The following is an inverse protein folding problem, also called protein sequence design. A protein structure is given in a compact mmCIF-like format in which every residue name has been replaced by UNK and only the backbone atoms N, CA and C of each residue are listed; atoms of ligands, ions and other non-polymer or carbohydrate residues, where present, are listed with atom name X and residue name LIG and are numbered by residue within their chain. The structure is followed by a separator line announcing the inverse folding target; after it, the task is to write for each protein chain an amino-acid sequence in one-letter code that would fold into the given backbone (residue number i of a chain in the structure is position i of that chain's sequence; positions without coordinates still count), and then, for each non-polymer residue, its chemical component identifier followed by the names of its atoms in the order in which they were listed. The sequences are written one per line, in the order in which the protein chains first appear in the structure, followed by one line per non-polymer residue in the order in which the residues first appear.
data_IF_576517509379
#
_entry.id   IF_576517509379
#
_cell.length_a   1.000
_cell.length_b   1.000
_cell.length_c   1.000
_cell.angle_alpha   90.00
_cell.angle_beta   90.00
_cell.angle_gamma   90.00
#
_symmetry.space_group_name_H-M   'P 1'
#
loop_
_entity.id
_entity.type
_entity.pdbx_description
1 polymer ?
#
# COMPACT_ATOMS: atom_id res chain seq x y z
N UNK A 1 7.99 -0.13 22.20
CA UNK A 1 8.81 -1.00 21.74
C UNK A 1 8.63 -1.52 19.96
N UNK A 2 7.73 -0.82 19.76
CA UNK A 2 7.38 -1.10 18.51
C UNK A 2 8.60 -0.44 17.60
N UNK A 3 8.84 0.85 17.71
CA UNK A 3 10.09 1.82 17.18
C UNK A 3 11.25 1.06 17.56
N UNK A 4 11.79 -0.10 18.52
CA UNK A 4 12.35 -0.81 18.25
C UNK A 4 12.70 -1.63 16.90
N UNK A 5 11.64 -2.25 16.54
CA UNK A 5 12.14 -3.33 15.69
C UNK A 5 11.94 -2.76 14.41
N UNK A 6 11.19 -1.68 13.93
CA UNK A 6 11.07 -1.03 13.11
C UNK A 6 12.16 -0.53 12.55
N UNK A 7 12.57 0.05 13.66
CA UNK A 7 14.12 0.70 13.51
C UNK A 7 15.54 0.08 12.69
N UNK A 8 15.10 -1.40 12.75
CA UNK A 8 15.67 -1.90 12.20
C UNK A 8 15.77 -2.41 10.43
N UNK A 9 14.35 -2.09 10.47
CA UNK A 9 14.05 -2.55 8.77
C UNK A 9 14.47 -1.55 8.25
N UNK A 10 14.22 -0.59 8.41
CA UNK A 10 14.37 0.74 7.83
C UNK A 10 15.93 1.19 7.56
N UNK A 11 15.70 1.85 6.36
CA UNK A 11 17.43 2.80 5.88
C UNK A 11 18.00 3.88 6.40
N UNK A 12 16.70 4.50 7.45
CA UNK A 12 16.98 5.89 7.78
C UNK A 12 16.99 5.66 9.27
N UNK A 13 17.99 6.98 10.07
CA UNK A 13 17.85 6.71 11.50
C UNK A 13 16.47 7.15 12.01
N UNK A 14 15.61 6.34 13.00
CA UNK A 14 14.70 6.93 14.19
C UNK A 14 15.29 7.16 15.40
N UNK A 15 15.35 8.17 16.09
CA UNK A 15 15.80 8.88 17.39
C UNK A 15 14.12 8.52 18.36
N UNK A 16 14.47 8.51 19.69
CA UNK A 16 13.08 8.83 20.16
C UNK A 16 13.70 10.18 20.98
N UNK A 17 12.39 11.37 20.85
CA UNK A 17 12.06 12.34 21.40
C UNK A 17 11.03 12.46 22.29
N UNK A 18 11.80 12.11 23.78
CA UNK A 18 10.07 12.48 24.80
C UNK A 18 9.07 11.50 24.51
N UNK A 19 7.84 11.68 23.99
CA UNK A 19 6.80 10.75 24.03
C UNK A 19 6.99 10.10 22.28
N UNK A 20 7.69 11.09 21.58
CA UNK A 20 7.39 11.10 19.95
C UNK A 20 8.78 10.18 19.59
N UNK A 21 9.06 10.16 18.50
CA UNK A 21 10.03 9.60 17.48
C UNK A 21 10.45 10.86 16.56
N UNK A 22 11.72 10.84 16.37
CA UNK A 22 12.23 11.80 15.04
C UNK A 22 12.78 11.05 14.27
N UNK A 23 13.29 11.35 13.00
CA UNK A 23 13.64 10.70 11.43
C UNK A 23 14.76 11.39 11.44
N UNK A 24 16.03 11.13 11.72
CA UNK A 24 17.23 11.99 11.16
C UNK A 24 17.59 12.04 9.87
N UNK A 25 17.68 13.49 9.20
CA UNK A 25 18.12 13.73 7.29
C UNK A 25 19.72 14.12 8.29
N UNK A 26 20.51 13.19 7.75
CA UNK A 26 21.87 13.76 7.97
C UNK A 26 22.51 14.90 6.42
N UNK A 27 22.08 14.83 5.75
CA UNK A 27 22.12 15.92 4.63
C UNK A 27 21.26 17.65 5.04
N UNK A 28 20.72 17.44 5.97
CA UNK A 28 20.10 18.71 6.71
C UNK A 28 20.52 19.11 7.46
N UNK A 29 21.56 18.07 8.23
CA UNK A 29 22.02 17.94 9.96
C UNK A 29 20.57 18.24 10.61
N UNK A 30 19.60 17.98 10.40
CA UNK A 30 18.19 18.07 11.18
C UNK A 30 17.26 16.79 11.71
N UNK A 31 16.75 16.60 12.68
CA UNK A 31 15.49 15.37 13.07
C UNK A 31 14.51 16.81 12.65
N UNK A 32 13.22 15.60 11.98
CA UNK A 32 11.86 15.56 11.74
C UNK A 32 10.93 14.57 12.28
N UNK A 33 9.78 15.24 12.53
CA UNK A 33 8.74 14.54 13.11
C UNK A 33 8.22 13.79 11.90
N UNK A 34 7.33 12.85 12.71
CA UNK A 34 6.76 12.44 11.19
C UNK A 34 5.58 12.78 10.28
N UNK A 35 4.87 13.88 11.16
CA UNK A 35 4.09 14.31 10.45
C UNK A 35 5.10 15.84 9.12
N UNK A 36 6.02 16.08 9.90
CA UNK A 36 6.80 17.20 9.23
C UNK A 36 7.58 16.36 7.81
N UNK A 37 7.58 15.11 7.96
CA UNK A 37 7.88 14.27 6.50
C UNK A 37 6.71 13.85 5.94
N UNK A 38 5.54 13.48 6.39
CA UNK A 38 4.53 13.13 5.42
C UNK A 38 3.92 14.68 5.23
N UNK A 39 4.21 15.79 5.58
CA UNK A 39 4.14 16.94 4.99
C UNK A 39 4.77 17.57 3.70
N UNK A 40 5.90 16.98 3.38
CA UNK A 40 6.96 17.08 2.45
C UNK A 40 5.98 16.32 0.77
N UNK A 41 5.76 14.86 1.59
CA UNK A 41 4.70 14.11 0.63
C UNK A 41 3.58 14.82 0.29
N UNK A 42 2.64 15.33 0.96
CA UNK A 42 1.22 16.44 0.88
C UNK A 42 1.33 17.47 -0.22
N UNK A 43 2.66 18.00 0.36
CA UNK A 43 3.31 19.52 -1.01
C UNK A 43 3.39 19.03 -1.97
N UNK A 44 4.72 18.28 -1.79
CA UNK A 44 4.73 17.79 -3.49
C UNK A 44 3.45 17.30 -4.04
N UNK A 45 2.43 16.60 -3.71
CA UNK A 45 1.25 16.32 -4.56
C UNK A 45 0.34 17.44 -4.62
N UNK A 46 0.48 18.03 -3.69
CA UNK A 46 -0.02 19.82 -3.92
C UNK A 46 0.16 20.75 -5.28
N UNK A 47 1.46 20.81 -5.35
CA UNK A 47 2.52 21.54 -6.14
C UNK A 47 2.35 20.99 -7.73
N UNK A 48 2.41 19.68 -7.81
CA UNK A 48 1.76 18.88 -8.80
C UNK A 48 0.67 18.99 -9.26
N UNK A 49 -0.58 18.87 -8.91
CA UNK A 49 -1.87 18.73 -8.64
C UNK A 49 -2.05 20.47 -9.46
N UNK A 50 -1.31 21.28 -8.70
CA UNK A 50 -1.16 22.73 -9.19
C UNK A 50 -1.23 23.03 -10.16
N UNK A 51 0.31 22.60 -10.59
CA UNK A 51 0.92 22.29 -12.16
C UNK A 51 -0.44 21.72 -13.17
N UNK A 52 -0.67 20.66 -12.89
CA UNK A 52 -1.96 20.06 -13.66
C UNK A 52 -2.32 21.25 -14.38
N UNK A 53 -3.53 21.78 -13.07
CA UNK A 53 -4.41 22.10 -13.23
C UNK A 53 -4.29 23.76 -13.65
N UNK A 54 -3.18 24.36 -13.37
CA UNK A 54 -2.35 25.42 -13.36
C UNK A 54 -3.35 26.58 -12.39
N UNK A 55 -3.93 25.92 -11.41
CA UNK A 55 -4.10 27.09 -10.20
C UNK A 55 -3.26 26.22 -9.16
N UNK A 56 -3.43 27.47 -8.04
CA UNK A 56 -2.58 26.89 -6.47
C UNK A 56 -3.65 26.23 -5.84
N UNK A 57 -3.21 25.16 -5.46
CA UNK A 57 -4.16 23.95 -4.53
C UNK A 57 -4.34 24.41 -3.16
N UNK A 58 -5.02 24.49 -1.94
CA UNK A 58 -5.56 25.48 -1.07
C UNK A 58 -6.16 24.23 0.13
N UNK A 59 -6.71 23.11 -0.44
CA UNK A 59 -7.93 22.22 0.15
C UNK A 59 -7.88 21.07 -0.27
N UNK A 60 -7.93 20.10 0.96
CA UNK A 60 -7.71 18.48 0.81
C UNK A 60 -8.50 17.87 1.42
N UNK A 61 -8.82 16.50 1.00
CA UNK A 61 -9.57 15.53 1.87
C UNK A 61 -8.40 14.61 1.53
N UNK A 62 -7.94 14.26 2.85
CA UNK A 62 -6.74 12.51 3.34
C UNK A 62 -7.37 11.66 3.64
N UNK A 63 -6.73 10.68 3.23
CA UNK A 63 -7.05 9.29 3.80
C UNK A 63 -6.51 8.77 4.69
N UNK A 64 -6.94 7.83 5.47
CA UNK A 64 -6.30 7.17 6.81
C UNK A 64 -6.91 5.89 6.68
N UNK A 65 -5.98 4.70 6.90
CA UNK A 65 -6.58 3.62 7.46
C UNK A 65 -7.51 3.53 8.30
N UNK A 66 -8.42 2.51 8.33
CA UNK A 66 -9.98 2.21 9.67
C UNK A 66 -9.27 2.04 10.65
N UNK A 67 -8.33 1.99 10.63
CA UNK A 67 -7.68 1.46 12.70
C UNK A 67 -7.01 2.58 13.08
N UNK A 68 -6.49 3.98 12.18
CA UNK A 68 -5.79 4.87 13.16
C UNK A 68 -6.63 5.38 13.94
N UNK A 69 -6.15 5.64 15.30
CA UNK A 69 -6.35 6.27 16.41
C UNK A 69 -6.57 7.86 16.15
N UNK A 70 -6.92 8.21 16.93
CA UNK A 70 -7.72 10.18 16.97
C UNK A 70 -6.17 10.63 17.18
N UNK A 71 -5.36 10.07 17.83
CA UNK A 71 -4.08 10.69 17.62
C UNK A 71 -3.25 10.58 16.40
N UNK A 72 -3.18 9.40 15.48
CA UNK A 72 -2.66 9.48 13.97
C UNK A 72 -3.45 10.04 12.88
N UNK A 73 -4.81 10.25 13.27
CA UNK A 73 -5.74 10.80 12.30
C UNK A 73 -5.64 12.61 12.18
N UNK A 74 -5.33 12.86 14.04
CA UNK A 74 -4.58 14.04 14.11
C UNK A 74 -3.12 14.52 13.37
N UNK A 75 -2.37 13.76 13.67
CA UNK A 75 -0.62 13.56 13.46
C UNK A 75 -0.88 14.00 11.94
N UNK A 76 -1.82 13.02 10.62
CA UNK A 76 -2.03 13.29 9.37
C UNK A 76 -2.61 14.45 8.85
N UNK A 77 -3.49 15.13 9.77
CA UNK A 77 -4.81 16.58 9.45
C UNK A 77 -3.63 17.40 9.50
N UNK A 78 -2.28 17.46 10.96
CA UNK A 78 -1.73 18.58 11.23
C UNK A 78 -0.33 18.49 9.99
N UNK A 79 0.08 17.55 9.50
CA UNK A 79 0.92 17.20 8.35
C UNK A 79 0.10 18.03 7.26
N UNK A 80 -1.03 17.88 6.69
CA UNK A 80 -1.83 18.74 5.81
C UNK A 80 -1.74 20.38 5.89
N UNK A 81 -1.68 20.37 7.28
CA UNK A 81 -1.60 21.90 7.72
C UNK A 81 -0.27 22.94 7.45
N UNK A 82 1.01 21.56 7.72
CA UNK A 82 2.53 22.05 7.71
C UNK A 82 2.40 22.01 6.10
N UNK A 83 1.85 21.05 5.10
CA UNK A 83 2.52 20.99 3.72
C UNK A 83 1.20 22.49 3.33
N UNK A 84 0.88 23.29 4.36
CA UNK A 84 -0.35 24.40 3.78
C UNK A 84 -1.67 23.99 3.25
N UNK A 85 -1.80 23.33 3.68
CA UNK A 85 -3.20 22.73 3.12
C UNK A 85 -4.56 23.37 4.04
N UNK A 86 -5.37 23.55 3.60
CA UNK A 86 -6.80 23.29 4.33
C UNK A 86 -7.35 22.19 4.21
N UNK A 87 -7.17 21.10 5.65
CA UNK A 87 -7.44 19.64 5.12
C UNK A 87 -9.29 19.85 5.78
N UNK A 88 -10.10 19.80 5.20
CA UNK A 88 -11.43 19.80 4.60
C UNK A 88 -12.21 18.47 5.56
N UNK A 89 -11.24 17.32 5.33
CA UNK A 89 -11.96 16.11 5.75
C UNK A 89 -10.98 15.29 5.77
N UNK A 90 -11.03 14.13 7.01
CA UNK A 90 -10.08 12.76 7.12
C UNK A 90 -11.18 11.51 7.27
N UNK A 91 -10.80 10.95 6.12
CA UNK A 91 -11.92 9.85 5.84
C UNK A 91 -11.20 8.56 5.56
N UNK A 92 -11.68 7.34 6.27
CA UNK A 92 -11.15 6.11 6.18
C UNK A 92 -11.30 5.66 4.41
N UNK A 93 -9.74 4.97 4.58
CA UNK A 93 -9.26 4.68 3.14
C UNK A 93 -10.20 3.19 2.73
N UNK A 94 -10.71 2.29 3.52
CA UNK A 94 -11.82 1.44 2.50
C UNK A 94 -13.07 2.19 2.50
N UNK A 95 -13.40 3.29 3.21
CA UNK A 95 -14.41 3.84 2.79
C UNK A 95 -14.72 4.66 1.35
N UNK A 96 -13.34 5.21 1.33
CA UNK A 96 -13.31 5.68 0.14
C UNK A 96 -12.98 4.97 -1.15
N UNK A 97 -12.53 3.91 -0.91
CA UNK A 97 -12.75 2.57 -1.72
C UNK A 97 -13.86 2.16 -2.65
N UNK A 98 -14.94 2.19 -1.20
CA UNK A 98 -16.20 1.43 -1.70
C UNK A 98 -17.10 2.95 -2.44
N UNK A 99 -16.86 4.04 -2.09
CA UNK A 99 -17.07 5.44 -2.60
C UNK A 99 -16.81 5.52 -4.17
N UNK A 100 -15.55 5.21 -4.56
CA UNK A 100 -14.84 4.99 -5.83
C UNK A 100 -15.41 4.05 -6.78
N UNK A 101 -15.89 2.80 -6.30
CA UNK A 101 -16.74 1.71 -6.80
C UNK A 101 -17.88 2.09 -7.03
N UNK A 102 -18.72 3.02 -6.47
CA UNK A 102 -20.03 3.73 -6.48
C UNK A 102 -21.20 2.55 -5.74
N UNK A 103 -20.73 2.20 -4.32
CA UNK A 103 -21.18 1.56 -3.30
C UNK A 103 -22.51 2.09 -2.78
N UNK A 104 -21.81 3.42 -1.92
CA UNK A 104 -23.01 4.36 -1.95
C UNK A 104 -24.50 4.54 -2.49
N UNK A 105 -24.37 3.65 -3.56
CA UNK A 105 -25.89 3.52 -4.48
C UNK A 105 -26.49 2.40 -4.11
N UNK A 106 -26.03 1.87 -3.49
CA UNK A 106 -27.02 0.19 -3.28
C UNK A 106 -27.25 0.38 -1.63
N UNK A 107 -28.01 -0.78 -1.92
CA UNK A 107 -28.80 -0.51 -0.51
C UNK A 107 -28.17 -2.02 0.59
N UNK A 108 -27.86 -1.74 1.55
CA UNK A 108 -27.67 -2.82 2.51
C UNK A 108 -26.27 -3.66 1.92
N UNK A 109 -25.29 -3.71 1.49
CA UNK A 109 -24.13 -4.45 1.45
C UNK A 109 -23.32 -4.58 2.04
N UNK A 110 -23.03 -5.30 2.27
CA UNK A 110 -21.64 -6.34 3.26
C UNK A 110 -20.30 -6.24 2.39
N UNK A 111 -19.25 -5.19 2.42
CA UNK A 111 -18.71 -4.89 1.80
C UNK A 111 -17.21 -5.61 2.80
N UNK A 112 -16.35 -6.32 1.49
CA UNK A 112 -15.13 -7.09 2.64
C UNK A 112 -13.73 -5.64 1.23
N UNK A 113 -13.27 -4.75 2.14
CA UNK A 113 -11.90 -4.08 1.30
C UNK A 113 -10.60 -4.98 1.61
N UNK A 114 -10.48 -5.42 0.22
CA UNK A 114 -8.92 -6.30 0.52
C UNK A 114 -7.87 -5.15 -0.06
N UNK A 115 -7.11 -4.31 0.87
CA UNK A 115 -6.12 -3.69 0.65
C UNK A 115 -4.56 -4.01 0.88
N UNK A 116 -3.74 -4.38 -0.18
CA UNK A 116 -2.17 -5.28 -0.05
C UNK A 116 -1.80 -3.68 -0.94
N UNK A 117 -1.19 -2.99 0.04
CA UNK A 117 -0.47 -1.96 -0.44
C UNK A 117 1.44 -2.00 -0.73
N UNK A 118 2.33 -1.31 -0.74
CA UNK A 118 3.49 -1.37 -0.90
C UNK A 118 4.31 -1.79 0.18
N UNK A 119 3.96 -1.18 1.93
CA UNK A 119 4.25 -1.77 2.69
C UNK A 119 3.10 -2.21 3.57
N UNK A 120 1.84 -2.82 3.70
CA UNK A 120 1.50 -2.91 4.73
C UNK A 120 -0.11 -3.90 3.79
N UNK A 121 -0.75 -5.09 4.75
CA UNK A 121 -2.11 -5.61 3.97
C UNK A 121 -3.18 -4.38 5.28
N UNK A 122 -4.11 -4.37 4.80
CA UNK A 122 -5.40 -3.90 5.67
C UNK A 122 -6.73 -4.87 5.02
N UNK A 123 -7.56 -4.93 5.47
CA UNK A 123 -9.00 -6.01 5.59
C UNK A 123 -9.94 -5.24 6.21
N UNK A 124 -10.70 -4.38 6.07
CA UNK A 124 -11.85 -3.68 6.48
C UNK A 124 -13.06 -4.64 5.76
N UNK A 125 -14.34 -5.07 6.83
CA UNK A 125 -15.69 -5.33 6.71
C UNK A 125 -16.30 -3.98 6.68
N UNK A 126 -17.09 -3.97 5.84
CA UNK A 126 -18.08 -2.40 6.01
C UNK A 126 -19.11 -3.01 5.49
N UNK A 127 -20.46 -2.65 6.46
CA UNK A 127 -22.33 -2.27 6.23
C UNK A 127 -22.22 -1.10 5.58
N UNK A 128 -22.91 -1.05 4.09
CA UNK A 128 -23.17 0.32 3.15
C UNK A 128 -24.58 0.27 3.16
N UNK A 129 -24.88 1.37 3.25
CA UNK A 129 -26.84 1.42 3.02
C UNK A 129 -27.19 2.32 3.45
N UNK A 130 -28.11 3.42 2.17
CA UNK A 130 -28.43 4.67 2.12
C UNK A 130 -27.67 5.89 2.54
N UNK A 131 -26.45 5.47 2.02
CA UNK A 131 -25.34 6.83 2.02
C UNK A 131 -24.04 6.79 3.69
N UNK A 132 -24.75 5.75 3.79
CA UNK A 132 -23.99 5.56 5.19
C UNK A 132 -22.93 3.84 5.61
N UNK A 133 -21.58 4.30 5.52
CA UNK A 133 -20.47 3.35 5.65
C UNK A 133 -20.26 3.09 7.11
N UNK A 134 -20.51 2.13 7.25
CA UNK A 134 -20.40 1.66 8.85
C UNK A 134 -18.99 0.35 8.82
N UNK A 135 -18.12 0.77 9.24
CA UNK A 135 -16.99 -0.08 9.60
C UNK A 135 -16.99 -1.22 11.01
N UNK A 136 -17.77 -1.86 10.34
CA UNK A 136 -17.73 -3.32 10.98
C UNK A 136 -16.46 -4.38 11.68
N UNK A 137 -15.35 -4.20 11.16
CA UNK A 137 -14.06 -4.61 11.72
C UNK A 137 -12.86 -4.23 10.65
N UNK A 138 -11.91 -4.30 11.43
CA UNK A 138 -10.63 -4.51 10.48
C UNK A 138 -9.36 -5.51 10.74
N UNK A 139 -8.58 -5.44 10.24
CA UNK A 139 -7.81 -6.96 10.24
C UNK A 139 -6.48 -6.38 9.62
N UNK A 140 -5.32 -6.48 10.18
CA UNK A 140 -4.19 -6.68 8.82
C UNK A 140 -2.89 -7.08 9.15
N UNK A 141 -1.48 -6.70 8.86
CA UNK A 141 -0.11 -7.58 8.46
C UNK A 141 0.25 -5.93 8.14
N UNK A 142 0.95 -5.14 9.44
CA UNK A 142 1.45 -3.84 9.13
C UNK A 142 3.02 -4.30 8.50
N UNK A 143 3.49 -5.33 8.60
CA UNK A 143 4.41 -5.57 7.53
C UNK A 143 4.46 -6.72 6.36
N UNK A 144 3.45 -6.60 5.94
CA UNK A 144 3.23 -7.62 4.91
C UNK A 144 2.70 -6.34 3.55
N UNK A 145 3.43 -6.06 2.44
CA UNK A 145 2.97 -5.81 1.33
C UNK A 145 3.81 -6.04 0.15
N UNK A 146 4.08 -4.77 -0.86
CA UNK A 146 4.39 -5.46 -2.31
C UNK A 146 5.88 -5.80 -1.89
N UNK A 147 6.81 -4.99 -1.28
CA UNK A 147 8.09 -4.82 -0.56
C UNK A 147 8.76 -5.78 -0.04
N UNK A 148 8.17 -6.82 0.42
CA UNK A 148 8.07 -8.77 0.66
C UNK A 148 7.99 -9.06 -0.56
N UNK A 149 7.36 -9.32 -1.62
CA UNK A 149 7.58 -9.67 -2.68
C UNK A 149 8.33 -9.54 -3.36
N UNK A 150 8.92 -8.02 -3.27
CA UNK A 150 10.14 -7.67 -3.73
C UNK A 150 11.26 -8.57 -2.89
N UNK A 151 11.36 -8.36 -1.72
CA UNK A 151 12.60 -8.88 -1.19
C UNK A 151 12.68 -10.02 -1.53
N UNK A 152 11.99 -11.25 -2.18
CA UNK A 152 11.71 -12.82 -2.44
C UNK A 152 12.31 -12.62 -3.60
N UNK A 153 12.37 -11.94 -4.42
CA UNK A 153 12.64 -12.21 -5.91
C UNK A 153 14.40 -11.64 -5.37
N UNK A 154 14.86 -10.34 -5.08
CA UNK A 154 16.02 -9.85 -4.59
C UNK A 154 16.78 -11.15 -3.70
N UNK A 155 16.13 -11.85 -3.17
CA UNK A 155 16.79 -12.82 -2.42
C UNK A 155 17.21 -14.16 -3.34
N UNK A 156 16.41 -14.35 -4.17
CA UNK A 156 16.63 -15.37 -5.09
C UNK A 156 17.00 -15.14 -5.81
N UNK A 157 17.40 -13.72 -6.69
CA UNK A 157 18.76 -13.11 -7.83
C UNK A 157 20.09 -13.43 -6.74
N UNK A 158 20.02 -12.45 -5.97
CA UNK A 158 21.26 -12.57 -5.19
C UNK A 158 21.72 -14.32 -4.89
N UNK A 159 21.16 -15.10 -4.20
CA UNK A 159 21.46 -16.15 -4.21
C UNK A 159 21.79 -17.20 -5.52
N UNK A 160 20.90 -17.22 -6.29
CA UNK A 160 21.86 -17.40 -8.08
C UNK A 160 23.20 -16.95 -8.22
N UNK A 161 23.05 -15.83 -8.03
CA UNK A 161 24.23 -15.11 -8.15
C UNK A 161 25.38 -15.48 -8.20
N UNK A 162 25.01 -15.53 -6.35
CA UNK A 162 26.26 -16.30 -5.17
C UNK A 162 26.53 -17.42 -5.79
N UNK A 163 25.31 -18.34 -6.02
CA UNK A 163 25.59 -20.10 -6.41
C UNK A 163 26.87 -19.91 -7.07
N UNK A 164 26.71 -19.07 -8.51
CA UNK A 164 27.21 -18.94 -9.89
C UNK A 164 28.84 -18.38 -10.03
N UNK A 165 28.72 -17.06 -9.27
CA UNK A 165 29.89 -16.46 -9.31
C UNK A 165 30.87 -16.01 -7.77
N UNK A 166 30.09 -16.85 -6.48
CA UNK A 166 30.51 -16.73 -5.22
C UNK A 166 30.56 -15.55 -4.92
N UNK A 167 30.22 -14.41 -5.12
CA UNK A 167 29.30 -13.01 -4.47
C UNK A 167 28.38 -12.93 -4.28
N UNK A 168 28.11 -12.36 -3.31
CA UNK A 168 26.25 -12.39 -2.17
C UNK A 168 26.34 -10.26 -2.86
N UNK A 169 25.54 -10.07 -3.88
CA UNK A 169 25.22 -8.84 -4.10
C UNK A 169 25.04 -8.04 -3.25
N UNK A 170 24.04 -8.48 -2.21
CA UNK A 170 23.33 -7.70 -1.03
C UNK A 170 24.14 -7.01 -0.38
N UNK A 171 25.87 -7.38 0.14
CA UNK A 171 26.98 -6.78 0.47
C UNK A 171 27.17 -5.71 -0.01
N UNK A 172 26.56 -5.22 -1.27
CA UNK A 172 27.25 -3.90 -1.95
C UNK A 172 25.85 -3.08 -2.37
N UNK A 173 25.69 -1.54 -1.59
CA UNK A 173 24.46 -0.85 -1.71
C UNK A 173 23.82 -0.73 -3.48
N UNK A 174 25.00 -0.39 -3.91
CA UNK A 174 24.55 -0.05 -5.34
C UNK A 174 23.89 -1.27 -6.30
N UNK A 175 24.64 -2.71 -5.98
CA UNK A 175 24.01 -3.50 -6.70
C UNK A 175 22.51 -4.07 -5.71
N UNK A 176 22.78 -4.28 -4.57
CA UNK A 176 21.20 -4.11 -3.45
C UNK A 176 20.71 -3.17 -4.22
N UNK A 177 20.47 -2.31 -4.64
CA UNK A 177 19.72 -1.22 -5.27
C UNK A 177 18.99 -1.61 -6.47
N UNK A 178 19.91 -1.34 -7.52
CA UNK A 178 20.00 -1.90 -9.15
C UNK A 178 18.80 -3.51 -8.63
N UNK A 179 19.49 -4.05 -7.60
CA UNK A 179 18.37 -5.74 -8.01
C UNK A 179 17.02 -5.31 -7.32
N UNK A 180 16.66 -4.43 -5.98
CA UNK A 180 15.44 -3.99 -5.73
C UNK A 180 14.86 -3.33 -6.75
N UNK A 181 14.90 -2.70 -7.62
CA UNK A 181 14.38 -1.90 -8.84
C UNK A 181 14.23 -3.23 -9.96
N UNK A 182 14.94 -3.78 -10.16
CA UNK A 182 14.74 -4.89 -10.96
C UNK A 182 13.63 -5.83 -10.59
N UNK A 183 13.42 -6.33 -9.29
CA UNK A 183 12.59 -7.06 -8.48
C UNK A 183 11.64 -6.79 -9.02
N UNK A 184 10.99 -5.21 -8.39
CA UNK A 184 9.61 -4.34 -8.40
C UNK A 184 9.49 -4.38 -9.53
N UNK A 185 9.77 -4.51 -10.78
CA UNK A 185 9.76 -4.23 -12.19
C UNK A 185 9.49 -6.16 -12.80
N UNK A 186 10.13 -6.72 -12.30
CA UNK A 186 9.61 -8.23 -12.53
C UNK A 186 8.58 -8.52 -12.00
N UNK A 187 8.04 -7.96 -10.97
CA UNK A 187 6.88 -8.67 -9.75
C UNK A 187 5.69 -7.87 -10.89
N UNK A 188 6.11 -6.76 -11.39
CA UNK A 188 4.88 -5.80 -11.84
C UNK A 188 4.97 -6.40 -13.17
N UNK A 189 5.66 -6.97 -14.63
CA UNK A 189 5.38 -7.51 -15.62
C UNK A 189 5.19 -8.84 -15.06
N UNK A 190 5.35 -9.85 -14.01
CA UNK A 190 4.74 -11.23 -14.34
C UNK A 190 3.26 -11.09 -13.27
N UNK A 191 2.41 -10.35 -13.19
CA UNK A 191 1.56 -9.96 -13.27
C UNK A 191 -0.01 -10.16 -14.29
N UNK A 192 0.69 -9.88 -15.15
CA UNK A 192 0.54 -9.71 -16.35
C UNK A 192 0.90 -11.13 -17.90
N UNK A 193 1.94 -10.95 -17.67
CA UNK A 193 2.94 -11.93 -18.29
C UNK A 193 3.56 -13.38 -17.94
N UNK A 194 3.89 -14.20 -18.44
CA UNK A 194 4.46 -15.63 -17.72
C UNK A 194 5.84 -15.94 -17.27
N UNK A 195 6.48 -14.96 -17.67
CA UNK A 195 7.98 -14.76 -17.29
C UNK A 195 8.28 -12.87 -17.54
N UNK A 196 9.63 -13.10 -16.71
CA UNK A 196 10.31 -11.69 -16.48
C UNK A 196 11.56 -11.65 -17.07
N UNK A 197 12.23 -10.95 -17.93
CA UNK A 197 14.01 -10.87 -18.36
C UNK A 197 14.28 -10.37 -17.39
N UNK A 198 15.62 -10.72 -16.46
CA UNK A 198 16.03 -9.75 -15.63
C UNK A 198 17.24 -9.67 -16.12
N UNK A 199 18.13 -8.27 -16.63
CA UNK A 199 18.85 -8.32 -17.21
C UNK A 199 20.13 -7.06 -16.59
N UNK A 200 21.24 -7.31 -15.81
CA UNK A 200 21.43 -6.46 -14.84
C UNK A 200 23.03 -6.00 -15.46
N UNK A 201 23.59 -5.78 -16.35
CA UNK A 201 24.90 -6.11 -16.93
C UNK A 201 25.81 -4.75 -15.90
N UNK A 202 27.05 -5.21 -15.82
CA UNK A 202 28.01 -4.13 -14.71
C UNK A 202 27.18 -4.82 -13.24
N UNK A 203 26.82 -5.40 -12.70
CA UNK A 203 26.34 -5.27 -11.30
C UNK A 203 27.02 -5.49 -10.66
N UNK A 204 28.51 -6.16 -10.78
CA UNK A 204 29.89 -5.76 -9.86
C UNK A 204 30.68 -6.33 -10.79
N UNK A 205 32.42 -5.97 -10.22
CA UNK A 205 33.25 -5.58 -10.47
C UNK A 205 34.25 -6.75 -9.86
N UNK A 206 35.14 -7.35 -10.41
CA UNK A 206 36.21 -8.51 -9.77
C UNK A 206 37.15 -8.34 -10.26
N UNK A 207 38.52 -9.06 -10.01
CA UNK A 207 39.74 -8.66 -10.58
C UNK A 207 39.85 -9.78 -11.77
N UNK A 208 38.85 -10.24 -11.99
CA UNK A 208 38.93 -11.13 -13.73
C UNK A 208 37.68 -9.97 -14.46
N UNK A 209 37.62 -8.93 -14.23
CA UNK A 209 36.49 -8.01 -14.44
C UNK A 209 35.08 -7.97 -14.08
N UNK A 210 34.24 -7.33 -15.14
CA UNK A 210 33.08 -7.35 -14.92
C UNK A 210 32.03 -8.03 -15.21
N UNK A 211 31.40 -8.08 -13.85
CA UNK A 211 30.06 -9.81 -13.69
C UNK A 211 28.79 -9.16 -14.26
N UNK A 212 28.02 -10.12 -14.90
CA UNK A 212 26.53 -9.31 -15.20
C UNK A 212 25.82 -10.61 -14.49
N UNK A 213 24.17 -10.05 -14.45
CA UNK A 213 23.07 -11.02 -13.83
C UNK A 213 22.19 -11.11 -15.22
N UNK A 214 21.84 -12.07 -15.70
CA UNK A 214 20.86 -12.33 -16.60
C UNK A 214 20.19 -13.52 -16.00
N UNK A 215 19.19 -13.50 -15.84
CA UNK A 215 18.01 -14.67 -15.74
C UNK A 215 16.75 -14.33 -15.94
N UNK A 216 15.74 -15.39 -15.92
CA UNK A 216 14.66 -15.19 -16.58
C UNK A 216 13.94 -15.93 -15.55
N UNK A 217 13.14 -14.84 -14.75
CA UNK A 217 11.79 -15.34 -13.56
C UNK A 217 10.53 -15.64 -14.23
N UNK A 218 10.23 -17.14 -13.80
CA UNK A 218 8.63 -16.98 -14.42
C UNK A 218 7.74 -17.00 -13.24
N UNK A 219 6.69 -16.06 -13.17
CA UNK A 219 5.61 -16.51 -12.71
C UNK A 219 5.49 -17.73 -11.33
N UNK A 220 5.19 -19.18 -12.13
CA UNK A 220 5.21 -19.72 -11.28
C UNK A 220 6.23 -19.80 -10.35
N UNK A 221 7.59 -19.87 -10.81
CA UNK A 221 8.65 -19.55 -9.57
C UNK A 221 8.84 -18.51 -8.72
N UNK A 222 8.42 -17.38 -9.07
CA UNK A 222 7.83 -15.81 -8.50
C UNK A 222 6.65 -16.69 -6.92
N UNK A 223 5.93 -17.01 -7.81
CA UNK A 223 4.33 -17.79 -7.10
C UNK A 223 4.71 -18.42 -5.95
N UNK A 224 6.20 -19.66 -6.30
CA UNK A 224 6.24 -20.42 -5.23
C UNK A 224 7.05 -20.09 -4.17
N UNK A 225 7.78 -18.60 -4.68
CA UNK A 225 8.81 -17.96 -4.12
C UNK A 225 8.26 -17.00 -2.66
N UNK A 226 7.27 -16.76 -3.46
CA UNK A 226 6.09 -15.70 -2.27
C UNK A 226 5.17 -17.04 -1.53
N UNK A 227 5.20 -17.75 -1.48
CA UNK A 227 3.96 -18.72 -1.15
C UNK A 227 3.69 -18.45 0.12
N UNK A 228 4.21 -18.34 1.19
CA UNK A 228 4.33 -18.06 2.53
C UNK A 228 3.81 -16.57 2.46
N UNK A 229 3.58 -15.30 1.84
CA UNK A 229 3.59 -14.44 2.06
C UNK A 229 2.18 -14.05 1.52
N UNK A 230 2.03 -15.01 0.16
CA UNK A 230 0.46 -15.11 0.46
C UNK A 230 -0.43 -15.75 0.86
N UNK A 231 -0.14 -17.14 1.96
CA UNK A 231 -0.76 -17.47 2.81
C UNK A 231 -0.65 -16.29 3.83
N UNK A 232 0.56 -15.64 4.48
CA UNK A 232 0.00 -14.90 5.16
C UNK A 232 -1.48 -13.82 5.27
N UNK A 233 -1.73 -13.50 3.73
CA UNK A 233 -2.91 -12.65 3.27
C UNK A 233 -4.40 -13.55 3.78
N UNK A 234 -4.03 -14.43 4.65
CA UNK A 234 -5.37 -15.28 4.61
C UNK A 234 -6.04 -15.06 5.84
N UNK A 235 -5.12 -14.70 7.00
CA UNK A 235 -5.50 -14.89 7.98
C UNK A 235 -6.18 -13.58 8.65
N UNK A 236 -5.76 -12.26 7.99
CA UNK A 236 -6.09 -10.63 8.35
C UNK A 236 -8.05 -11.46 7.68
N UNK A 237 -8.00 -11.98 6.29
CA UNK A 237 -9.13 -11.90 5.72
C UNK A 237 -10.18 -12.41 7.11
N UNK A 238 -9.96 -13.75 7.17
CA UNK A 238 -10.56 -15.00 8.52
C UNK A 238 -10.89 -14.25 9.21
N UNK A 239 -9.96 -13.39 10.40
CA UNK A 239 -10.03 -12.56 11.29
C UNK A 239 -11.39 -11.51 10.87
N UNK A 240 -11.18 -10.51 10.10
CA UNK A 240 -11.87 -9.45 9.61
C UNK A 240 -13.23 -10.07 9.81
N UNK A 241 -13.45 -11.17 9.16
CA UNK A 241 -14.89 -11.82 8.85
C UNK A 241 -15.54 -12.56 10.27
N UNK A 242 -14.41 -12.95 11.32
CA UNK A 242 -14.71 -13.00 12.59
C UNK A 242 -15.49 -11.83 13.68
N UNK A 243 -14.64 -11.08 13.33
CA UNK A 243 -14.93 -9.99 14.32
C UNK A 243 -15.97 -9.02 13.53
N UNK A 244 -16.31 -9.28 12.53
CA UNK A 244 -17.65 -8.60 12.26
C UNK A 244 -19.23 -9.89 12.09
N UNK A 245 -18.33 -11.29 12.79
CA UNK A 245 -19.25 -11.94 12.75
C UNK A 245 -20.39 -12.02 11.94
N UNK A 246 -19.45 -12.61 10.56
CA UNK A 246 -19.92 -12.78 8.96
C UNK A 246 -18.99 -13.86 8.78
N UNK A 247 -19.83 -14.73 7.72
CA UNK A 247 -19.22 -15.44 7.02
C UNK A 247 -19.20 -15.38 5.65
N UNK A 248 -18.37 -15.97 4.76
CA UNK A 248 -18.06 -15.58 3.57
C UNK A 248 -19.08 -15.17 2.76
N UNK A 249 -20.11 -15.86 3.07
CA UNK A 249 -21.14 -16.25 2.17
C UNK A 249 -22.15 -14.85 2.04
N UNK A 250 -22.19 -14.34 3.33
CA UNK A 250 -22.78 -13.15 3.60
C UNK A 250 -22.06 -11.58 3.13
N UNK A 251 -21.00 -11.98 2.49
CA UNK A 251 -20.81 -10.52 1.83
C UNK A 251 -21.47 -10.63 0.34
N UNK A 252 -21.62 -9.19 0.30
CA UNK A 252 -22.09 -8.78 -1.44
C UNK A 252 -21.12 -8.67 -2.07
N UNK A 253 -19.65 -7.97 -1.89
CA UNK A 253 -18.65 -7.37 -2.79
C UNK A 253 -17.44 -7.58 -1.87
N UNK A 254 -16.64 -7.63 -2.90
CA UNK A 254 -15.20 -8.35 -2.69
C UNK A 254 -14.36 -6.58 -3.39
N UNK A 255 -13.77 -6.20 -2.94
CA UNK A 255 -12.83 -4.50 -3.43
C UNK A 255 -11.40 -4.56 -3.37
N UNK A 256 -11.28 -4.83 -4.16
CA UNK A 256 -9.26 -5.06 -4.08
C UNK A 256 -8.96 -3.16 -4.33
N UNK A 257 -8.08 -3.49 -3.57
CA UNK A 257 -7.18 -1.92 -3.35
C UNK A 257 -5.98 -2.32 -3.18
N UNK A 258 -5.01 -1.58 -3.51
CA UNK A 258 -3.38 -1.48 -3.74
C UNK A 258 -2.87 -1.99 -5.04
N UNK A 259 -1.49 -1.68 -5.55
CA UNK A 259 -1.02 -2.41 -6.67
C UNK A 259 -0.65 -4.27 -6.43
N UNK A 260 -0.17 -3.92 -5.20
CA UNK A 260 0.12 -5.89 -5.22
C UNK A 260 -0.80 -6.80 -5.12
N UNK A 261 -2.45 -6.44 -5.14
CA UNK A 261 -3.68 -6.71 -5.60
C UNK A 261 -3.67 -7.35 -6.93
N UNK A 262 -2.94 -7.03 -7.69
CA UNK A 262 -2.85 -7.43 -9.38
C UNK A 262 -2.10 -8.49 -9.65
N UNK A 263 -1.11 -9.29 -8.36
CA UNK A 263 -0.58 -10.64 -8.37
C UNK A 263 -1.76 -11.52 -8.65
N UNK A 264 -1.55 -12.20 -9.51
CA UNK A 264 -2.47 -13.33 -10.11
C UNK A 264 -3.17 -14.42 -8.79
N UNK A 265 -1.61 -14.49 -8.13
CA UNK A 265 -2.14 -16.06 -6.68
C UNK A 265 -2.86 -14.76 -5.63
N UNK A 266 -2.42 -13.33 -5.79
CA UNK A 266 -3.59 -12.55 -4.50
C UNK A 266 -4.93 -13.57 -5.21
N UNK A 267 -5.56 -12.89 -6.32
CA UNK A 267 -6.27 -12.85 -6.50
C UNK A 267 -7.28 -14.62 -6.56
N UNK A 268 -6.23 -15.09 -6.73
CA UNK A 268 -6.89 -16.64 -6.82
C UNK A 268 -6.93 -16.94 -5.08
N UNK A 269 -6.65 -16.67 -4.13
CA UNK A 269 -6.34 -16.61 -2.83
C UNK A 269 -7.65 -15.84 -2.52
N UNK A 270 -8.26 -14.37 -2.47
CA UNK A 270 -9.65 -14.20 -2.62
C UNK A 270 -10.35 -15.29 -2.93
N UNK A 271 -10.48 -15.28 -3.78
CA UNK A 271 -11.45 -15.78 -4.86
C UNK A 271 -11.46 -17.35 -4.13
N UNK A 272 -10.81 -18.01 -3.30
CA UNK A 272 -10.64 -19.26 -2.74
C UNK A 272 -11.42 -19.22 -1.36
N UNK A 273 -10.87 -17.97 -0.70
CA UNK A 273 -11.29 -17.86 0.81
C UNK A 273 -12.17 -17.10 1.02
N UNK A 274 -13.49 -16.45 -0.24
CA UNK A 274 -14.69 -15.62 -0.06
C UNK A 274 -15.77 -16.11 -0.76
N UNK A 275 -15.17 -17.28 -1.76
CA UNK A 275 -15.99 -17.77 -3.48
C UNK A 275 -16.55 -17.16 -3.80
N UNK A 276 -16.02 -15.98 -4.41
CA UNK A 276 -16.76 -14.93 -4.85
C UNK A 276 -15.64 -13.95 -6.13
N UNK A 277 -15.68 -13.75 -7.10
CA UNK A 277 -14.71 -12.87 -7.46
C UNK A 277 -14.38 -11.99 -6.98
N UNK A 278 -13.55 -11.13 -6.58
CA UNK A 278 -12.80 -9.84 -6.83
C UNK A 278 -13.33 -8.75 -7.79
N UNK A 279 -14.16 -7.91 -6.96
CA UNK A 279 -14.24 -6.83 -8.40
C UNK A 279 -13.02 -6.05 -8.49
N UNK A 280 -12.82 -5.63 -9.73
CA UNK A 280 -11.27 -5.16 -10.17
C UNK A 280 -12.10 -4.00 -11.03
N UNK A 281 -13.10 -3.51 -10.84
CA UNK A 281 -13.76 -2.09 -12.35
C UNK A 281 -12.95 -1.27 -11.88
N UNK A 282 -12.36 -0.56 -11.04
CA UNK A 282 -11.78 0.40 -10.81
C UNK A 282 -9.83 0.36 -10.79
N UNK A 283 -9.23 0.97 -11.46
CA UNK A 283 -8.04 0.79 -11.36
C UNK A 283 -7.42 0.50 -9.30
N UNK A 284 -6.73 -0.68 -8.70
CA UNK A 284 -6.62 -0.58 -7.25
C UNK A 284 -5.50 0.26 -6.79
N UNK A 285 -4.54 0.41 -7.91
CA UNK A 285 -3.68 1.68 -7.67
C UNK A 285 -4.30 3.71 -6.88
N UNK A 286 -5.52 3.25 -7.83
CA UNK A 286 -5.92 5.19 -8.08
C UNK A 286 -7.56 4.85 -7.23
N UNK A 287 -7.54 3.79 -6.48
CA UNK A 287 -9.36 3.80 -5.93
C UNK A 287 -9.62 4.57 -4.99
N UNK A 288 -8.40 4.42 -4.15
CA UNK A 288 -8.39 5.29 -2.33
C UNK A 288 -8.62 6.74 -2.84
N UNK A 289 -7.91 7.52 -3.84
CA UNK A 289 -7.62 8.79 -4.24
C UNK A 289 -8.83 8.91 -4.86
N UNK A 290 -9.42 8.08 -5.99
CA UNK A 290 -10.75 8.71 -6.43
C UNK A 290 -11.68 8.74 -5.43
N UNK A 291 -12.03 7.66 -4.54
CA UNK A 291 -13.39 8.12 -3.37
C UNK A 291 -12.99 9.33 -2.54
N UNK A 292 -11.52 9.92 -2.36
CA UNK A 292 -11.48 11.08 -1.50
C UNK A 292 -11.36 12.25 -2.52
N UNK A 293 -11.34 11.96 -3.94
CA UNK A 293 -11.68 12.98 -4.71
C UNK A 293 -13.58 13.31 -4.95
N UNK A 294 -14.20 12.03 -4.96
CA UNK A 294 -15.34 12.34 -4.72
C UNK A 294 -16.03 12.77 -3.80
N UNK A 295 -15.31 12.15 -2.19
CA UNK A 295 -16.06 12.99 -1.14
C UNK A 295 -15.49 14.83 -1.38
N UNK A 296 -14.27 15.10 -1.73
CA UNK A 296 -13.90 16.45 -2.06
C UNK A 296 -15.55 17.29 -2.84
N UNK A 297 -15.99 16.48 -3.72
CA UNK A 297 -16.89 17.11 -4.67
C UNK A 297 -18.20 17.39 -3.76
N UNK A 298 -18.12 16.52 -3.03
CA UNK A 298 -19.75 15.92 -1.73
C UNK A 298 -19.93 17.66 -0.59
N UNK A 299 -18.02 18.04 -0.49
CA UNK A 299 -17.93 18.92 0.56
C UNK A 299 -18.02 19.97 0.15
N UNK A 300 -17.80 20.44 -1.62
CA UNK A 300 -17.53 21.44 -2.49
C UNK A 300 -19.19 21.74 -3.47
N UNK A 301 -20.04 20.48 -2.80
CA UNK A 301 -21.41 21.00 -3.10
C UNK A 301 -21.58 20.22 -4.80
N UNK A 302 -20.73 19.91 -5.17
CA UNK A 302 -20.49 19.94 -7.15
C UNK A 302 -21.76 18.48 -7.12
N UNK A 303 -21.21 17.46 -6.21
CA UNK A 303 -21.94 16.36 -6.08
C UNK A 303 -23.37 16.13 -4.75
N UNK A 304 -24.30 16.17 -5.11
CA UNK A 304 -25.15 16.46 -4.35
C UNK A 304 -25.92 15.07 -3.87
N UNK A 305 -25.91 14.29 -4.36
CA UNK A 305 -27.10 12.94 -4.27
C UNK A 305 -26.17 11.67 -3.47
N UNK A 306 -24.75 12.21 -2.55
CA UNK A 306 -24.03 11.34 -1.12
C UNK A 306 -24.26 12.16 -0.63
N UNK A 307 -24.57 11.58 0.86
CA UNK A 307 -24.53 12.01 2.04
C UNK A 307 -23.96 11.06 2.86
N UNK A 308 -21.69 11.55 2.84
CA UNK A 308 -21.43 10.15 3.21
C UNK A 308 -21.48 10.66 4.83
N UNK A 309 -21.52 9.62 5.85
CA UNK A 309 -21.54 9.29 7.02
C UNK A 309 -20.56 8.29 7.23
N UNK A 310 -19.60 8.78 7.86
CA UNK A 310 -18.15 7.53 8.17
C UNK A 310 -17.91 7.24 9.39
N UNK A 311 -18.82 6.02 9.72
CA UNK A 311 -18.72 5.66 11.35
C UNK A 311 -17.68 4.48 11.95
N UNK A 312 -16.65 5.06 12.34
CA UNK A 312 -15.79 4.36 12.83
C UNK A 312 -16.34 3.50 14.66
#
# INVERSE_FOLDING_TARGET
DEVNDESKEVSYSVEKSGSNVKVKCPVLEKQFAPEEVSAQVLRKLAEDAGKYLGETVTQAVITVPAYFNDSQRQATKDAGKIAGLEVLRIINEPTAAALAYGLDKKSNERILVFDLGGGTFDVSVLEVGDGVFEVLSTSGDTHLGGDDFDKVIVDHLADTFKSNEGIDLRQDKQALQRLTEAAEKAKIELSSATQSEINLPFITATPEGPKHLDLTLTRGKFEELASTLIDRCRIPVEQALKDAKLSSSELDEIVMVGGSTRIPAVLELVKRTTGKDPNQTVNPDEVVAIGAAIQGGVLAGEVKDILLLDVT
#
